data_IF_902307322201
#
_entry.id   IF_902307322201
#
_cell.length_a   1.000
_cell.length_b   1.000
_cell.length_c   1.000
_cell.angle_alpha   90.00
_cell.angle_beta   90.00
_cell.angle_gamma   90.00
#
_symmetry.space_group_name_H-M   'P 1'
#
loop_
_entity.id
_entity.type
_entity.pdbx_description
1 polymer ?
#
# COMPACT_ATOMS: atom_id res chain seq x y z
N UNK A 1 -41.13 -19.62 15.88
CA UNK A 1 -39.69 -20.14 16.39
C UNK A 1 -39.61 -20.05 14.64
N UNK A 2 -38.75 -19.17 14.25
CA UNK A 2 -38.36 -18.73 12.43
C UNK A 2 -36.84 -18.12 12.76
N UNK A 3 -35.68 -19.04 12.85
CA UNK A 3 -34.44 -18.79 12.40
C UNK A 3 -33.85 -18.10 11.18
N UNK A 4 -33.78 -17.12 11.45
CA UNK A 4 -32.61 -16.06 10.19
C UNK A 4 -31.37 -16.38 9.77
N UNK A 5 -30.93 -17.18 9.12
CA UNK A 5 -29.68 -16.84 8.72
C UNK A 5 -28.70 -15.90 7.68
N UNK A 6 -28.69 -15.15 9.20
CA UNK A 6 -27.20 -14.22 8.61
C UNK A 6 -26.74 -14.67 7.54
N UNK A 7 -26.54 -14.27 6.38
CA UNK A 7 -25.85 -13.99 5.34
C UNK A 7 -23.87 -13.19 6.01
N UNK A 8 -23.13 -13.58 6.21
CA UNK A 8 -21.21 -13.19 6.47
C UNK A 8 -21.48 -12.30 5.31
N UNK A 9 -21.35 -11.15 5.22
CA UNK A 9 -20.61 -10.30 3.73
C UNK A 9 -19.04 -10.65 4.42
N UNK A 10 -18.15 -11.02 4.25
CA UNK A 10 -16.90 -10.83 4.01
C UNK A 10 -16.88 -11.94 3.10
N UNK A 11 -15.02 -11.24 2.07
CA UNK A 11 -14.64 -12.03 1.29
C UNK A 11 -15.11 -11.90 -0.06
N UNK A 12 -16.35 -11.32 -0.79
CA UNK A 12 -17.15 -11.32 -2.22
C UNK A 12 -15.87 -10.23 -2.75
N UNK A 13 -15.55 -8.73 -2.14
CA UNK A 13 -14.23 -8.50 -3.17
C UNK A 13 -12.50 -8.62 -2.79
N UNK A 14 -12.38 -9.68 -2.53
CA UNK A 14 -11.13 -10.77 -2.48
C UNK A 14 -11.19 -11.55 -3.63
N UNK A 15 -12.35 -12.46 -3.55
CA UNK A 15 -12.54 -13.37 -4.56
C UNK A 15 -12.55 -12.79 -5.92
N UNK A 16 -13.28 -11.39 -5.93
CA UNK A 16 -12.83 -10.62 -7.44
C UNK A 16 -11.90 -10.48 -7.71
N UNK A 17 -10.93 -10.07 -6.88
CA UNK A 17 -9.55 -9.51 -7.26
C UNK A 17 -8.83 -11.06 -7.78
N UNK A 18 -8.68 -11.72 -6.88
CA UNK A 18 -8.05 -13.16 -7.67
C UNK A 18 -8.95 -13.54 -8.53
N UNK A 19 -10.41 -13.59 -8.93
CA UNK A 19 -10.74 -14.09 -10.02
C UNK A 19 -10.28 -13.30 -11.66
N UNK A 20 -10.07 -11.56 -11.03
CA UNK A 20 -10.02 -10.93 -12.17
C UNK A 20 -8.21 -11.45 -12.81
N UNK A 21 -7.23 -11.20 -10.88
CA UNK A 21 -5.84 -11.69 -11.45
C UNK A 21 -5.62 -13.25 -12.19
N UNK A 22 -6.57 -14.33 -11.61
CA UNK A 22 -6.67 -15.68 -12.49
C UNK A 22 -7.09 -15.27 -14.14
N UNK A 23 -7.59 -14.60 -14.10
CA UNK A 23 -8.23 -14.18 -15.86
C UNK A 23 -7.31 -13.11 -16.76
N UNK A 24 -6.00 -12.50 -16.04
CA UNK A 24 -5.87 -11.78 -16.40
C UNK A 24 -4.49 -13.05 -16.50
N UNK A 25 -3.82 -13.85 -15.99
CA UNK A 25 -2.84 -14.58 -16.04
C UNK A 25 -3.32 -15.66 -17.20
N UNK A 26 -4.47 -16.38 -17.24
CA UNK A 26 -4.86 -16.80 -18.38
C UNK A 26 -4.88 -16.04 -19.46
N UNK A 27 -4.93 -15.33 -19.74
CA UNK A 27 -5.35 -14.60 -21.40
C UNK A 27 -3.61 -14.15 -21.38
N UNK A 28 -2.69 -13.56 -20.52
CA UNK A 28 -1.41 -13.94 -20.81
C UNK A 28 -0.62 -15.28 -21.05
N UNK A 29 -1.42 -16.60 -20.30
CA UNK A 29 -0.89 -17.42 -20.85
C UNK A 29 -1.55 -18.13 -22.04
N UNK A 30 -2.52 -17.83 -22.47
CA UNK A 30 -2.65 -18.51 -23.85
C UNK A 30 -2.21 -17.20 -25.37
N UNK A 31 -1.98 -16.95 -24.87
CA UNK A 31 -0.91 -15.46 -25.89
C UNK A 31 0.46 -16.70 -25.59
N UNK A 32 1.44 -16.53 -24.90
CA UNK A 32 2.36 -16.94 -24.55
C UNK A 32 2.54 -18.96 -25.57
N UNK A 33 1.66 -19.50 -24.94
CA UNK A 33 1.18 -20.77 -25.57
C UNK A 33 0.71 -20.94 -27.64
N UNK A 34 0.46 -19.84 -27.78
CA UNK A 34 0.31 -19.60 -29.54
C UNK A 34 1.56 -19.11 -30.11
N UNK A 35 2.53 -18.21 -29.18
CA UNK A 35 3.63 -17.75 -29.48
C UNK A 35 4.79 -18.95 -29.59
N UNK A 36 5.14 -19.97 -28.74
CA UNK A 36 5.53 -20.90 -28.74
C UNK A 36 5.21 -21.90 -29.60
N UNK A 37 4.28 -22.26 -30.20
CA UNK A 37 3.76 -23.07 -31.40
C UNK A 37 4.40 -22.24 -32.48
N UNK A 38 4.64 -21.06 -32.63
CA UNK A 38 4.88 -20.49 -34.07
C UNK A 38 6.53 -20.28 -33.81
N UNK A 39 7.36 -20.35 -32.97
CA UNK A 39 8.61 -19.99 -32.88
C UNK A 39 9.55 -21.42 -32.17
N UNK A 40 9.91 -21.85 -33.60
CA UNK A 40 11.33 -22.85 -33.47
C UNK A 40 12.33 -22.35 -33.28
N UNK A 41 13.47 -23.07 -32.19
CA UNK A 41 14.76 -22.91 -32.33
C UNK A 41 15.77 -21.54 -31.38
N UNK A 42 16.19 -22.26 -30.39
CA UNK A 42 17.21 -21.99 -29.29
C UNK A 42 18.07 -20.52 -28.85
N UNK A 43 17.12 -19.45 -29.44
CA UNK A 43 17.35 -17.89 -28.60
C UNK A 43 16.04 -17.76 -27.72
N UNK A 44 14.50 -18.53 -27.93
CA UNK A 44 13.87 -18.25 -27.14
C UNK A 44 13.16 -18.91 -25.96
N UNK A 45 14.46 -19.33 -25.23
CA UNK A 45 14.32 -20.07 -24.23
C UNK A 45 14.83 -19.07 -23.06
N UNK A 46 15.90 -18.41 -22.93
CA UNK A 46 16.02 -17.10 -22.05
C UNK A 46 15.52 -16.19 -22.11
N UNK A 47 14.70 -15.76 -23.74
CA UNK A 47 13.52 -14.90 -23.00
C UNK A 47 12.35 -14.98 -22.72
N UNK A 48 11.62 -16.26 -22.72
CA UNK A 48 10.54 -16.53 -21.88
C UNK A 48 10.83 -16.85 -20.60
N UNK A 49 12.09 -17.44 -20.23
CA UNK A 49 12.39 -17.62 -18.78
C UNK A 49 12.38 -15.85 -18.18
N UNK A 50 13.44 -15.50 -18.68
CA UNK A 50 13.27 -13.60 -18.50
C UNK A 50 12.03 -12.97 -18.22
N UNK A 51 11.16 -13.37 -19.06
CA UNK A 51 9.77 -12.85 -19.33
C UNK A 51 9.04 -13.58 -17.99
N UNK A 52 9.08 -14.69 -17.80
CA UNK A 52 8.10 -15.03 -16.59
C UNK A 52 9.11 -14.48 -15.36
N UNK A 53 10.17 -14.34 -15.58
CA UNK A 53 10.86 -13.38 -14.08
C UNK A 53 10.54 -12.49 -14.12
N UNK A 54 9.95 -11.45 -14.72
CA UNK A 54 9.59 -10.50 -14.92
C UNK A 54 8.11 -10.35 -14.71
N UNK A 55 7.35 -11.52 -15.07
CA UNK A 55 5.96 -11.25 -14.45
C UNK A 55 5.97 -11.79 -12.54
N UNK A 56 6.87 -12.58 -12.63
CA UNK A 56 6.90 -13.40 -11.14
C UNK A 56 7.14 -12.11 -9.78
N UNK A 57 8.43 -11.25 -11.02
CA UNK A 57 8.72 -10.12 -9.78
C UNK A 57 7.42 -8.86 -9.92
N UNK A 58 6.78 -8.81 -10.68
CA UNK A 58 5.71 -8.15 -10.94
C UNK A 58 4.01 -8.59 -9.91
N UNK A 59 4.25 -9.99 -10.21
CA UNK A 59 3.21 -10.49 -9.21
C UNK A 59 3.58 -10.04 -7.89
N UNK A 60 4.97 -10.42 -7.27
CA UNK A 60 5.12 -10.48 -5.98
C UNK A 60 5.14 -8.94 -5.51
N UNK A 61 5.68 -8.20 -5.51
CA UNK A 61 5.50 -6.79 -6.34
C UNK A 61 4.19 -6.36 -5.90
N UNK A 62 3.03 -6.58 -6.75
CA UNK A 62 1.50 -6.46 -6.43
C UNK A 62 0.90 -7.29 -5.38
N UNK A 63 1.39 -8.70 -4.79
CA UNK A 63 1.02 -9.08 -3.52
C UNK A 63 1.18 -8.37 -2.67
N UNK A 64 2.71 -7.57 -2.28
CA UNK A 64 2.98 -7.01 -1.15
C UNK A 64 1.94 -5.46 -1.43
N UNK A 65 2.07 -5.14 -2.34
CA UNK A 65 1.31 -3.48 -2.40
C UNK A 65 0.01 -3.83 -1.79
N UNK A 66 -0.61 -4.85 -2.08
CA UNK A 66 -1.94 -5.38 -2.01
C UNK A 66 -2.53 -5.92 -0.54
N UNK A 67 -1.60 -6.48 -0.16
CA UNK A 67 -1.53 -6.63 1.63
C UNK A 67 -1.01 -5.31 2.43
N UNK A 68 -0.44 -4.42 2.13
CA UNK A 68 0.28 -3.58 2.85
C UNK A 68 -1.01 -2.37 3.03
N UNK A 69 -2.08 -2.50 1.82
CA UNK A 69 -3.13 -1.70 1.92
C UNK A 69 -4.40 -2.51 2.50
N UNK A 70 -4.39 -3.50 2.43
CA UNK A 70 -5.50 -4.33 3.48
C UNK A 70 -4.94 -3.89 4.93
N UNK A 71 -4.02 -4.37 5.51
CA UNK A 71 -3.22 -3.93 6.57
C UNK A 71 -3.35 -2.44 7.33
N UNK A 72 -3.02 -2.04 6.64
CA UNK A 72 -3.09 -0.25 7.01
C UNK A 72 -4.72 0.21 6.97
N UNK A 73 -5.53 -0.69 6.10
CA UNK A 73 -6.95 -0.42 6.31
C UNK A 73 -7.80 -1.26 7.55
N UNK A 74 -6.65 -1.98 8.36
CA UNK A 74 -7.27 -2.54 9.10
C UNK A 74 -7.72 -3.70 9.58
N UNK A 75 -6.70 -4.40 8.21
CA UNK A 75 -6.76 -6.02 7.82
C UNK A 75 -5.94 -6.83 8.77
N UNK A 76 -5.62 -8.32 8.93
CA UNK A 76 -4.85 -8.85 9.40
C UNK A 76 -3.74 -9.07 8.85
N UNK A 77 -2.33 -8.66 9.68
CA UNK A 77 -1.29 -8.79 9.49
C UNK A 77 -0.60 -10.11 8.60
N UNK A 78 -1.24 -10.77 9.09
CA UNK A 78 -1.24 -12.52 8.27
C UNK A 78 -1.54 -12.35 6.46
N UNK A 79 -2.28 -11.10 6.37
CA UNK A 79 -2.46 -11.34 5.07
C UNK A 79 -1.46 -11.29 3.90
N UNK A 80 -0.36 -10.66 4.22
CA UNK A 80 0.97 -10.76 3.68
C UNK A 80 1.64 -12.02 3.33
N UNK A 81 1.47 -12.78 4.37
CA UNK A 81 2.06 -14.26 4.34
C UNK A 81 0.55 -14.92 2.98
N UNK A 82 -0.27 -15.00 3.57
CA UNK A 82 -0.92 -15.85 3.01
C UNK A 82 -0.98 -15.12 1.38
N UNK A 83 -0.95 -13.75 1.57
CA UNK A 83 -0.94 -13.62 -0.36
C UNK A 83 0.12 -14.14 -1.20
N UNK A 84 1.21 -14.57 -0.01
CA UNK A 84 2.74 -14.67 -0.82
C UNK A 84 2.75 -16.27 -1.04
N UNK A 85 2.14 -16.89 -0.04
CA UNK A 85 1.96 -17.97 -0.58
C UNK A 85 0.97 -18.61 -1.76
N UNK A 86 -0.29 -17.75 -1.60
CA UNK A 86 -1.22 -18.17 -2.95
C UNK A 86 -0.68 -17.65 -4.09
N UNK A 87 0.30 -16.51 -4.07
CA UNK A 87 0.98 -16.56 -5.66
C UNK A 87 1.80 -17.49 -5.84
N UNK A 88 2.62 -18.11 -4.62
CA UNK A 88 3.49 -18.65 -4.92
C UNK A 88 3.25 -20.29 -5.17
N UNK A 89 2.05 -20.90 -5.08
CA UNK A 89 1.64 -21.95 -5.52
C UNK A 89 0.80 -21.80 -6.80
N UNK A 90 0.03 -20.28 -6.98
CA UNK A 90 -0.14 -20.34 -8.56
C UNK A 90 0.81 -20.23 -9.41
N UNK A 91 2.32 -19.61 -8.70
CA UNK A 91 3.31 -19.78 -10.46
C UNK A 91 3.25 -21.35 -10.67
N UNK A 92 3.70 -21.70 -9.21
CA UNK A 92 3.67 -23.44 -9.40
C UNK A 92 2.94 -24.45 -10.00
N UNK A 93 1.61 -24.04 -10.35
CA UNK A 93 0.42 -25.21 -10.55
C UNK A 93 0.52 -24.59 -12.02
N UNK A 94 0.60 -23.52 -12.57
CA UNK A 94 0.52 -22.19 -13.95
C UNK A 94 1.23 -22.82 -15.23
N UNK A 95 2.46 -23.01 -14.42
CA UNK A 95 3.82 -23.30 -15.31
C UNK A 95 4.28 -24.75 -15.19
N UNK A 96 3.73 -25.48 -15.17
CA UNK A 96 3.93 -27.32 -14.86
C UNK A 96 5.34 -27.37 -16.15
N UNK A 97 5.25 -27.14 -16.91
CA UNK A 97 6.74 -27.76 -17.87
C UNK A 97 7.68 -26.44 -17.42
N UNK A 98 7.50 -25.03 -16.79
CA UNK A 98 8.71 -24.13 -16.53
C UNK A 98 8.35 -24.02 -14.81
N UNK A 99 8.56 -25.48 -13.44
CA UNK A 99 7.94 -25.23 -12.50
C UNK A 99 8.51 -23.62 -11.97
N UNK A 100 7.88 -22.72 -11.33
CA UNK A 100 8.28 -21.80 -10.67
C UNK A 100 8.50 -21.58 -9.04
N UNK A 101 9.56 -22.02 -8.25
CA UNK A 101 9.52 -21.78 -6.93
C UNK A 101 10.26 -20.62 -6.57
N UNK A 102 8.56 -20.16 -6.23
CA UNK A 102 9.09 -19.09 -4.71
C UNK A 102 9.23 -18.99 -3.91
N UNK A 103 10.48 -18.51 -3.19
CA UNK A 103 10.04 -18.66 -1.64
C UNK A 103 10.74 -17.52 -1.15
N UNK A 104 10.25 -16.84 -0.06
CA UNK A 104 10.29 -15.74 0.98
C UNK A 104 11.12 -15.54 2.28
N UNK A 105 11.32 -14.15 2.62
CA UNK A 105 11.51 -14.08 4.24
C UNK A 105 11.23 -12.94 4.71
N UNK A 106 9.63 -12.57 5.45
CA UNK A 106 9.55 -11.56 6.27
C UNK A 106 10.56 -11.01 6.72
N UNK A 107 10.63 -9.44 6.92
CA UNK A 107 11.72 -8.67 7.84
C UNK A 107 11.14 -8.40 8.90
N UNK A 108 12.24 -8.57 9.79
CA UNK A 108 11.71 -8.74 11.10
C UNK A 108 13.02 -8.26 11.72
N UNK A 109 13.16 -6.94 12.36
CA UNK A 109 13.88 -5.82 12.57
C UNK A 109 13.69 -4.46 12.27
N UNK A 110 14.37 -3.47 12.82
CA UNK A 110 14.48 -2.13 12.25
C UNK A 110 12.75 -0.91 11.72
N UNK A 111 11.85 -2.25 13.27
CA UNK A 111 10.99 -1.60 13.11
C UNK A 111 9.24 -2.32 12.36
N UNK A 112 10.58 -3.08 11.91
CA UNK A 112 9.49 -4.24 10.93
C UNK A 112 8.90 -5.54 11.75
N UNK A 113 7.88 -6.11 11.40
CA UNK A 113 7.01 -7.20 12.51
C UNK A 113 6.65 -8.01 11.39
N UNK A 114 6.84 -9.34 11.32
CA UNK A 114 6.60 -9.92 10.11
C UNK A 114 6.27 -9.26 8.94
N UNK A 115 7.73 -8.89 8.80
CA UNK A 115 7.65 -8.10 7.32
C UNK A 115 7.19 -6.51 7.04
N UNK A 116 6.16 -6.13 8.03
CA UNK A 116 5.18 -4.83 8.08
C UNK A 116 5.75 -3.79 9.06
N UNK A 117 5.80 -2.46 8.82
CA UNK A 117 6.16 -1.70 9.67
C UNK A 117 5.17 -0.50 9.44
N UNK A 118 4.57 -0.37 10.37
CA UNK A 118 3.89 0.83 10.46
C UNK A 118 4.08 1.88 11.94
N UNK A 119 4.08 3.05 11.53
CA UNK A 119 4.44 3.90 12.46
C UNK A 119 3.72 5.44 12.39
N UNK A 120 2.80 5.64 12.96
CA UNK A 120 1.99 6.89 12.53
C UNK A 120 2.35 7.81 14.10
N UNK A 121 3.53 8.83 13.71
CA UNK A 121 4.42 9.25 15.28
C UNK A 121 3.98 11.31 14.22
N UNK A 122 4.39 11.69 15.91
CA UNK A 122 4.23 13.24 15.13
C UNK A 122 5.15 13.99 14.00
N UNK A 123 4.42 14.01 13.07
CA UNK A 123 5.02 14.67 11.93
C UNK A 123 5.07 14.15 10.75
N UNK A 124 5.33 12.78 11.19
CA UNK A 124 5.95 11.77 10.24
C UNK A 124 4.86 10.29 10.43
N UNK A 125 4.53 10.44 9.15
CA UNK A 125 3.56 8.86 9.35
C UNK A 125 4.59 7.60 8.74
N UNK A 126 4.63 6.50 8.08
CA UNK A 126 5.22 5.36 7.97
C UNK A 126 4.11 4.21 7.65
N UNK A 127 3.76 4.00 6.41
CA UNK A 127 3.62 2.43 6.13
C UNK A 127 4.35 1.73 5.69
N UNK A 128 4.76 0.47 5.56
CA UNK A 128 5.70 -0.48 4.91
C UNK A 128 5.59 -1.27 4.59
N UNK A 129 5.60 -2.43 3.66
CA UNK A 129 6.00 -4.22 3.88
C UNK A 129 7.47 -4.77 2.65
N UNK A 130 7.98 -5.32 3.46
CA UNK A 130 9.77 -5.24 3.18
C UNK A 130 10.03 -7.00 3.23
N UNK A 131 9.33 -7.38 2.36
CA UNK A 131 10.09 -9.07 1.59
C UNK A 131 11.83 -9.28 0.75
N UNK A 132 11.92 -10.20 1.57
CA UNK A 132 13.23 -11.04 0.53
C UNK A 132 12.58 -12.14 -0.43
N UNK A 133 12.98 -12.43 -0.97
CA UNK A 133 12.63 -13.57 -1.90
C UNK A 133 13.55 -13.72 -3.01
N UNK A 134 13.69 -15.63 -3.17
CA UNK A 134 14.29 -16.29 -4.31
C UNK A 134 13.30 -16.36 -5.50
N UNK A 135 13.75 -16.35 -6.62
CA UNK A 135 12.68 -17.33 -7.17
C UNK A 135 13.74 -18.01 -8.21
N UNK A 136 13.27 -19.48 -8.41
CA UNK A 136 13.92 -20.50 -9.06
C UNK A 136 13.10 -21.32 -10.04
N UNK A 137 13.17 -20.50 -11.33
CA UNK A 137 12.41 -21.20 -12.56
C UNK A 137 13.50 -22.52 -13.07
N UNK A 138 12.83 -23.71 -13.38
CA UNK A 138 13.27 -24.74 -13.71
C UNK A 138 12.74 -24.76 -15.53
N UNK A 139 13.65 -24.92 -15.80
CA UNK A 139 13.62 -25.01 -17.92
C UNK A 139 14.06 -26.30 -17.95
N UNK A 140 14.26 -27.18 -19.58
CA UNK A 140 14.17 -27.87 -19.73
C UNK A 140 15.66 -28.06 -19.78
N UNK A 141 16.43 -27.18 -20.34
CA UNK A 141 18.31 -27.43 -20.46
C UNK A 141 18.89 -26.54 -19.82
N UNK A 142 18.33 -25.20 -18.78
CA UNK A 142 18.83 -23.94 -18.17
C UNK A 142 17.59 -24.23 -16.97
N UNK A 143 18.49 -23.44 -15.83
CA UNK A 143 17.79 -22.85 -14.49
C UNK A 143 18.15 -21.50 -14.24
N UNK A 144 17.25 -20.54 -14.08
CA UNK A 144 17.07 -19.52 -13.56
C UNK A 144 17.04 -19.41 -11.54
N UNK A 145 17.87 -18.92 -11.24
CA UNK A 145 17.42 -18.04 -9.88
C UNK A 145 17.91 -16.92 -10.00
N UNK A 146 17.03 -16.26 -9.41
CA UNK A 146 16.91 -14.76 -9.02
C UNK A 146 16.69 -14.49 -7.73
N UNK A 147 17.67 -13.17 -6.57
CA UNK A 147 17.29 -13.39 -5.46
C UNK A 147 16.93 -11.67 -5.48
N UNK A 148 16.27 -11.28 -4.51
CA UNK A 148 15.80 -9.68 -5.07
C UNK A 148 14.76 -9.24 -3.51
N UNK A 149 14.78 -8.38 -3.66
CA UNK A 149 13.90 -7.33 -2.30
C UNK A 149 12.55 -6.55 -3.22
N UNK A 150 11.53 -6.97 -2.38
CA UNK A 150 10.73 -5.72 -2.48
C UNK A 150 10.18 -5.19 -1.25
N UNK A 151 10.58 -3.95 -1.18
CA UNK A 151 10.47 -2.99 -0.29
C UNK A 151 9.17 -2.13 -0.58
N UNK A 152 8.07 -1.80 -0.48
CA UNK A 152 7.05 -0.93 -0.50
C UNK A 152 6.44 -0.21 0.78
N UNK A 153 6.63 1.24 0.47
CA UNK A 153 6.59 2.10 1.39
C UNK A 153 5.74 3.51 1.06
N UNK A 154 4.95 3.75 2.02
CA UNK A 154 4.19 5.15 1.42
C UNK A 154 4.31 6.08 3.07
N UNK A 155 4.99 6.91 2.93
CA UNK A 155 5.44 8.00 4.19
C UNK A 155 4.87 9.20 4.25
N UNK A 156 4.29 10.19 4.92
CA UNK A 156 3.80 10.88 5.11
C UNK A 156 4.38 12.06 6.22
N UNK A 157 4.84 13.70 5.95
CA UNK A 157 5.27 14.20 6.12
C UNK A 157 4.27 15.28 6.77
N UNK A 158 4.23 15.90 7.93
CA UNK A 158 2.88 16.66 8.00
C UNK A 158 4.30 17.90 9.09
N UNK A 159 3.79 19.15 8.61
CA UNK A 159 4.00 20.42 9.25
C UNK A 159 2.84 21.23 9.73
N UNK A 160 2.39 22.10 10.73
CA UNK A 160 1.33 22.44 10.89
C UNK A 160 1.65 23.42 11.86
N UNK A 161 0.76 24.96 11.34
CA UNK A 161 0.92 26.48 12.49
C UNK A 161 -0.60 26.42 12.21
N UNK A 162 -1.24 27.42 13.08
CA UNK A 162 -2.17 28.15 13.88
C UNK A 162 -2.43 29.90 13.67
N UNK A 163 -3.01 30.14 13.30
CA UNK A 163 -3.14 31.87 13.82
C UNK A 163 -4.43 31.84 14.74
N UNK A 164 -5.07 32.92 15.35
CA UNK A 164 -5.42 33.09 16.68
C UNK A 164 -6.78 34.57 15.95
N UNK A 165 -8.12 33.91 15.70
CA UNK A 165 -8.94 35.38 15.45
C UNK A 165 -9.28 35.96 16.40
N UNK A 166 -9.84 37.06 16.29
CA UNK A 166 -10.21 38.04 17.69
C UNK A 166 -11.04 37.70 18.79
N UNK A 167 -11.72 36.15 18.61
CA UNK A 167 -12.38 35.80 19.98
C UNK A 167 -11.30 34.84 20.85
N UNK A 168 -9.83 34.34 20.16
CA UNK A 168 -8.76 33.60 20.91
C UNK A 168 -9.62 32.25 20.32
N UNK A 169 -10.84 31.98 20.46
CA UNK A 169 -11.22 30.45 20.72
C UNK A 169 -11.17 30.34 18.89
N UNK A 170 -11.31 30.82 17.74
CA UNK A 170 -11.60 30.59 16.97
C UNK A 170 -10.04 30.40 15.88
N UNK A 171 -9.19 29.59 15.51
CA UNK A 171 -8.25 29.36 15.30
C UNK A 171 -8.61 28.71 14.19
N UNK A 172 -7.10 29.65 12.68
CA UNK A 172 -7.36 29.12 11.46
C UNK A 172 -6.22 28.30 11.04
N UNK A 173 -5.82 27.31 11.04
CA UNK A 173 -4.99 25.69 10.79
C UNK A 173 -4.47 25.93 9.27
N UNK A 174 -2.98 26.19 9.27
CA UNK A 174 -2.37 25.51 7.71
C UNK A 174 -1.21 24.87 8.15
N UNK A 175 -1.55 23.76 7.37
CA UNK A 175 -0.85 22.74 7.02
C UNK A 175 0.07 22.54 5.97
N UNK A 176 1.03 21.90 6.07
CA UNK A 176 1.60 21.52 4.52
C UNK A 176 1.81 20.24 4.56
N UNK A 177 1.75 19.33 3.82
CA UNK A 177 1.56 17.86 3.49
C UNK A 177 2.51 17.37 2.61
N UNK A 178 3.54 15.92 2.99
CA UNK A 178 4.22 15.91 1.61
C UNK A 178 4.15 14.59 1.32
N UNK A 179 3.84 13.68 0.68
CA UNK A 179 3.13 12.62 0.52
C UNK A 179 4.83 11.81 -0.47
N UNK A 180 5.37 10.23 -0.33
CA UNK A 180 6.43 10.13 -0.64
C UNK A 180 5.92 8.70 -0.82
N UNK A 181 6.27 7.86 -1.81
CA UNK A 181 6.08 6.32 -2.27
C UNK A 181 7.48 6.15 -2.48
N UNK A 182 8.26 5.37 -1.74
CA UNK A 182 9.58 4.35 -1.84
C UNK A 182 10.58 5.85 -2.01
N UNK A 183 10.48 7.18 -1.05
CA UNK A 183 10.98 8.06 -1.34
C UNK A 183 11.33 9.01 -2.85
N UNK A 184 10.09 9.05 -3.57
CA UNK A 184 9.43 9.66 -4.37
C UNK A 184 8.16 9.81 -4.20
N UNK A 185 8.10 11.44 -4.75
CA UNK A 185 6.85 12.22 -4.63
C UNK A 185 6.17 11.45 -5.12
N UNK A 186 4.73 11.86 -4.36
CA UNK A 186 3.40 10.25 -4.78
C UNK A 186 1.85 11.30 -4.54
N UNK A 187 1.18 10.63 -5.18
CA UNK A 187 -0.39 11.88 -5.28
C UNK A 187 -1.30 11.00 -4.50
N UNK A 188 -1.98 11.50 -3.73
CA UNK A 188 -2.64 10.87 -2.61
C UNK A 188 -4.29 10.71 -3.16
N UNK A 189 -4.85 9.84 -3.05
CA UNK A 189 -6.28 9.33 -3.61
C UNK A 189 -7.42 9.93 -3.14
N UNK A 190 -7.01 9.79 -1.45
CA UNK A 190 -7.79 10.37 -0.50
C UNK A 190 -6.77 11.21 0.20
N UNK A 191 -7.44 12.06 1.09
CA UNK A 191 -7.53 12.88 2.18
C UNK A 191 -8.12 13.01 2.97
N UNK A 192 -8.11 12.97 4.55
CA UNK A 192 -9.07 13.31 5.60
C UNK A 192 -8.37 13.79 6.78
N UNK A 193 -8.81 14.71 7.45
CA UNK A 193 -8.31 15.12 8.33
C UNK A 193 -9.35 15.41 9.86
N UNK A 194 -8.38 15.36 10.77
CA UNK A 194 -9.03 15.52 12.04
C UNK A 194 -8.74 15.98 12.75
N UNK A 195 -9.26 17.09 13.68
CA UNK A 195 -8.46 17.77 15.22
C UNK A 195 -9.03 17.14 16.39
N UNK A 196 -8.35 17.48 17.68
CA UNK A 196 -8.57 17.29 18.76
C UNK A 196 -9.56 18.15 19.33
N UNK A 197 -10.61 18.07 19.67
CA UNK A 197 -11.68 18.40 19.91
C UNK A 197 -11.48 19.38 21.60
N UNK A 198 -12.05 20.19 22.65
CA UNK A 198 -11.49 20.64 23.93
C UNK A 198 -11.92 19.17 24.70
N UNK A 199 -12.96 18.86 23.94
CA UNK A 199 -13.06 16.94 25.11
C UNK A 199 -12.30 15.86 24.89
N UNK A 200 -11.17 16.37 24.21
CA UNK A 200 -9.98 15.12 24.16
C UNK A 200 -10.44 14.20 23.06
N UNK A 201 -11.80 14.43 22.18
CA UNK A 201 -12.42 13.14 20.93
C UNK A 201 -11.57 13.92 19.58
N UNK A 202 -11.12 12.79 18.62
CA UNK A 202 -10.91 13.41 17.68
C UNK A 202 -12.43 13.63 16.06
N UNK A 203 -12.51 14.63 15.68
CA UNK A 203 -13.33 15.07 15.01
C UNK A 203 -12.84 15.77 13.89
N UNK A 204 -13.84 15.19 12.94
CA UNK A 204 -13.33 15.47 11.27
C UNK A 204 -13.10 16.96 11.13
N UNK A 205 -12.57 17.09 10.48
CA UNK A 205 -13.10 18.32 9.63
C UNK A 205 -13.61 18.30 7.63
N UNK A 206 -14.59 18.81 8.09
CA UNK A 206 -15.84 18.75 6.86
C UNK A 206 -15.42 19.50 5.65
N UNK A 207 -14.82 20.40 5.46
CA UNK A 207 -14.84 21.53 4.79
C UNK A 207 -13.60 21.92 4.68
N UNK A 208 -11.95 21.40 4.77
CA UNK A 208 -10.75 22.20 4.23
C UNK A 208 -10.64 22.99 3.07
N UNK A 209 -9.63 23.73 2.87
CA UNK A 209 -9.12 23.78 1.66
C UNK A 209 -7.77 23.61 1.15
N UNK A 210 -7.93 23.12 0.21
CA UNK A 210 -6.78 21.92 -0.10
C UNK A 210 -6.39 22.42 -1.35
N UNK A 211 -5.15 22.44 -1.49
CA UNK A 211 -4.47 23.03 -3.01
C UNK A 211 -2.93 21.76 -3.32
N UNK A 212 -3.41 21.04 -4.24
CA UNK A 212 -2.60 20.02 -4.68
C UNK A 212 -1.67 20.64 -5.52
N UNK A 213 -0.07 20.77 -5.14
CA UNK A 213 0.95 21.17 -6.05
C UNK A 213 1.66 20.30 -7.46
N UNK A 214 0.95 18.81 -7.31
CA UNK A 214 1.14 18.36 -7.95
C UNK A 214 2.67 17.25 -8.37
N UNK A 215 2.93 17.49 -7.33
CA UNK A 215 5.16 17.06 -7.06
C UNK A 215 4.32 16.40 -5.48
N UNK A 216 3.72 15.79 -5.17
CA UNK A 216 3.32 15.09 -3.82
C UNK A 216 3.29 15.99 -2.40
N UNK A 217 3.38 17.36 -2.49
CA UNK A 217 2.82 18.31 -1.32
C UNK A 217 1.66 18.86 -1.57
N UNK A 218 0.90 18.93 -0.33
CA UNK A 218 -0.52 19.25 -0.20
C UNK A 218 -0.45 20.21 1.20
N UNK A 219 -1.50 22.05 0.63
CA UNK A 219 -1.34 22.61 1.45
C UNK A 219 -2.59 22.37 1.68
N UNK A 220 -2.98 22.85 2.92
CA UNK A 220 -4.09 22.59 3.84
C UNK A 220 -4.53 23.89 4.78
N UNK A 221 -5.96 24.37 4.65
CA UNK A 221 -6.60 25.32 5.52
C UNK A 221 -7.69 25.09 6.06
N UNK A 222 -8.00 25.55 6.83
CA UNK A 222 -9.57 25.47 7.87
C UNK A 222 -9.56 25.77 9.21
N UNK A 223 -10.83 26.32 9.52
CA UNK A 223 -10.52 26.84 10.50
C UNK A 223 -11.80 26.13 11.69
N UNK A 224 -11.18 26.05 12.61
CA UNK A 224 -11.74 25.18 13.65
C UNK A 224 -11.79 26.21 15.39
N UNK A 225 -13.09 25.98 15.92
CA UNK A 225 -13.67 26.55 17.44
C UNK A 225 -12.68 25.78 18.35
N UNK A 226 -12.02 26.14 19.14
CA UNK A 226 -11.28 25.25 20.38
C UNK A 226 -10.91 26.88 21.33
N UNK A 227 -11.35 26.25 22.19
CA UNK A 227 -10.97 26.94 23.84
C UNK A 227 -9.42 26.75 23.79
N UNK A 228 -8.99 25.13 23.45
CA UNK A 228 -7.13 24.86 24.38
C UNK A 228 -6.48 25.31 23.76
N UNK A 229 -5.23 26.08 23.93
CA UNK A 229 -4.11 26.73 23.36
C UNK A 229 -3.49 25.43 22.63
N UNK A 230 -3.04 24.14 22.63
CA UNK A 230 -2.85 23.24 22.33
C UNK A 230 -3.56 22.53 20.34
N UNK A 231 -3.51 23.08 19.52
CA UNK A 231 -4.03 22.16 18.34
C UNK A 231 -3.21 21.29 17.89
N UNK A 232 -4.11 20.00 18.54
CA UNK A 232 -3.81 18.74 17.67
C UNK A 232 -4.43 18.58 16.17
N UNK A 233 -3.80 17.68 15.31
CA UNK A 233 -4.35 17.47 13.95
C UNK A 233 -3.50 16.48 13.42
N UNK A 234 -4.46 15.43 12.75
CA UNK A 234 -4.44 14.25 12.59
C UNK A 234 -4.68 14.10 11.06
N UNK A 235 -3.82 13.94 10.20
CA UNK A 235 -3.83 14.32 8.61
C UNK A 235 -3.78 12.25 8.12
N UNK A 236 -4.82 12.11 7.58
CA UNK A 236 -4.75 10.59 6.87
C UNK A 236 -4.69 10.78 5.47
N UNK A 237 -3.54 9.94 5.14
CA UNK A 237 -3.47 9.89 3.07
C UNK A 237 -3.79 8.32 3.15
N UNK A 238 -4.42 8.32 1.71
CA UNK A 238 -4.62 7.04 0.88
C UNK A 238 -3.80 7.33 -0.27
N UNK A 239 -2.51 6.76 -0.50
CA UNK A 239 -2.06 6.81 -1.91
C UNK A 239 -3.01 6.25 -2.79
N UNK A 240 -2.27 6.34 -4.52
CA UNK A 240 -2.64 5.59 -5.57
C UNK A 240 -3.04 4.24 -5.65
N UNK A 241 -2.35 3.82 -4.46
CA UNK A 241 -2.07 2.17 -4.71
C UNK A 241 -3.11 1.62 -3.17
N UNK A 242 -4.03 2.82 -2.98
CA UNK A 242 -4.88 2.36 -1.19
C UNK A 242 -4.18 2.10 -0.02
N UNK A 243 -2.65 2.28 -0.40
CA UNK A 243 -1.89 2.27 0.88
C UNK A 243 -2.03 3.70 2.06
N UNK A 244 -2.50 3.31 3.41
CA UNK A 244 -3.39 4.38 4.32
C UNK A 244 -2.04 4.88 5.04
N UNK A 245 -1.95 6.19 5.29
CA UNK A 245 -0.74 6.40 6.21
C UNK A 245 -1.46 7.81 7.12
N UNK A 246 -0.80 7.60 8.14
CA UNK A 246 -1.12 8.57 9.13
C UNK A 246 -0.02 9.31 9.52
N UNK A 247 -0.76 10.88 10.16
CA UNK A 247 0.91 11.85 10.66
C UNK A 247 -0.17 12.61 11.38
N UNK A 248 0.36 12.67 12.59
CA UNK A 248 -0.29 13.46 13.97
C UNK A 248 0.36 14.65 14.26
N UNK A 249 0.25 16.18 14.22
CA UNK A 249 0.93 17.21 14.29
C UNK A 249 0.29 18.05 15.30
N UNK A 250 1.09 18.68 16.48
CA UNK A 250 0.54 19.31 17.37
C UNK A 250 1.20 20.83 16.76
N UNK A 251 0.42 21.55 16.09
CA UNK A 251 0.41 23.12 15.24
C UNK A 251 1.33 23.78 16.21
N UNK A 252 2.11 25.02 15.48
CA UNK A 252 2.45 26.08 16.83
C UNK A 252 1.87 27.09 16.51
N UNK A 253 1.85 28.28 17.40
CA UNK A 253 1.45 29.41 17.05
C UNK A 253 1.89 29.96 16.62
N UNK A 254 1.17 30.72 15.15
CA UNK A 254 2.34 31.93 14.70
C UNK A 254 1.28 33.36 14.52
N UNK A 255 1.51 34.56 15.18
CA UNK A 255 1.12 35.48 15.21
C UNK A 255 0.93 36.00 16.74
#
# INVERSE_FOLDING_TARGET
MKTAKRFRANCSGQLLIVAALAIAILIASTSIYVYELTTEKQGVESSSLVELALAVKAGVRNAVISALANITNGGSKTILTENLDALADAYMRLHPQQPCHIRYTLLNGSGYMGGVKITWSEGLGVSSAYILYTLKILGPASSMTINDAVNITTALMVEGYYTIGENETIKTVNLTCKLFNEEKPAHAKNLTIYYMDDSGAWARVNSPSITDWGNGTYSLRFTIVLVSDVVHVSVRMVDARKILVVANVTCIQTG
#
